data_IF_773285571258
#
_entry.id   IF_773285571258
#
_cell.length_a   1.000
_cell.length_b   1.000
_cell.length_c   1.000
_cell.angle_alpha   90.00
_cell.angle_beta   90.00
_cell.angle_gamma   90.00
#
_symmetry.space_group_name_H-M   'P 1'
#
loop_
_entity.id
_entity.type
_entity.pdbx_description
1 polymer ?
#
# COMPACT_ATOMS: atom_id res chain seq x y z
N UNK A 1 7.93 -16.80 -73.81
CA UNK A 1 6.87 -17.34 -72.50
C UNK A 1 8.47 -17.19 -71.42
N UNK A 2 8.26 -15.93 -71.03
CA UNK A 2 8.64 -16.00 -69.81
C UNK A 2 7.87 -16.61 -68.52
N UNK A 3 8.86 -18.01 -68.22
CA UNK A 3 8.13 -18.47 -66.43
C UNK A 3 8.70 -17.69 -65.28
N UNK A 4 7.79 -16.84 -64.63
CA UNK A 4 7.89 -15.98 -63.37
C UNK A 4 8.14 -17.35 -62.55
N UNK A 5 9.41 -17.56 -61.92
CA UNK A 5 9.62 -18.19 -60.68
C UNK A 5 8.96 -17.38 -59.25
N UNK A 6 8.35 -18.56 -58.51
CA UNK A 6 7.84 -17.60 -57.20
C UNK A 6 8.53 -17.69 -56.51
N UNK A 7 8.71 -16.39 -56.15
CA UNK A 7 10.02 -15.77 -54.84
C UNK A 7 9.46 -16.69 -53.25
N UNK A 8 8.58 -17.25 -53.15
CA UNK A 8 8.08 -18.15 -52.33
C UNK A 8 9.07 -19.28 -52.01
N UNK A 9 9.57 -19.66 -52.94
CA UNK A 9 10.35 -21.06 -53.12
C UNK A 9 12.27 -21.14 -52.75
N UNK A 10 12.29 -19.81 -52.22
CA UNK A 10 13.83 -19.40 -52.30
C UNK A 10 14.12 -19.21 -50.35
N UNK A 11 14.68 -20.10 -49.75
CA UNK A 11 15.17 -20.39 -48.37
C UNK A 11 15.70 -18.88 -48.27
N UNK A 12 16.43 -18.00 -49.08
CA UNK A 12 16.52 -17.05 -48.48
C UNK A 12 15.79 -15.47 -48.36
N UNK A 13 14.09 -15.99 -48.78
CA UNK A 13 13.17 -15.17 -48.64
C UNK A 13 12.43 -15.32 -47.28
N UNK A 14 12.26 -16.75 -47.02
CA UNK A 14 12.15 -17.04 -45.64
C UNK A 14 12.98 -16.57 -44.50
N UNK A 15 14.44 -16.64 -45.08
CA UNK A 15 15.36 -16.24 -43.78
C UNK A 15 15.21 -14.24 -43.36
N UNK A 16 14.80 -13.53 -44.55
CA UNK A 16 14.55 -12.21 -44.41
C UNK A 16 12.99 -12.25 -43.72
N UNK A 17 12.14 -12.54 -44.05
CA UNK A 17 10.88 -12.97 -43.03
C UNK A 17 11.06 -13.62 -41.92
N UNK A 18 11.69 -14.51 -41.67
CA UNK A 18 11.65 -15.37 -40.30
C UNK A 18 12.51 -14.32 -39.22
N UNK A 19 13.44 -13.32 -39.80
CA UNK A 19 14.20 -12.85 -38.85
C UNK A 19 13.66 -11.23 -37.98
N UNK A 20 12.45 -10.98 -38.61
CA UNK A 20 11.70 -9.72 -38.30
C UNK A 20 10.51 -10.82 -37.56
N UNK A 21 10.15 -11.77 -38.22
CA UNK A 21 8.84 -12.66 -37.27
C UNK A 21 9.59 -12.93 -35.72
N UNK A 22 10.64 -13.40 -35.75
CA UNK A 22 11.14 -14.18 -34.09
C UNK A 22 11.44 -12.44 -33.50
N UNK A 23 11.37 -11.72 -34.00
CA UNK A 23 12.34 -10.18 -32.84
C UNK A 23 10.36 -9.70 -32.33
N UNK A 24 9.57 -9.87 -33.51
CA UNK A 24 8.25 -9.91 -33.08
C UNK A 24 7.52 -10.19 -32.10
N UNK A 25 7.77 -12.10 -32.14
CA UNK A 25 7.28 -12.69 -30.89
C UNK A 25 8.25 -12.48 -30.30
N UNK A 26 9.92 -12.25 -29.81
CA UNK A 26 10.33 -12.07 -28.88
C UNK A 26 10.02 -10.88 -28.15
N UNK A 27 9.47 -9.74 -28.46
CA UNK A 27 8.60 -8.16 -28.04
C UNK A 27 7.46 -8.92 -27.37
N UNK A 28 6.90 -9.70 -27.93
CA UNK A 28 5.83 -9.47 -27.10
C UNK A 28 5.54 -10.97 -26.25
N UNK A 29 6.55 -11.43 -26.48
CA UNK A 29 6.66 -12.92 -25.34
C UNK A 29 7.65 -12.02 -23.90
N UNK A 30 8.14 -10.96 -24.21
CA UNK A 30 8.77 -10.42 -23.31
C UNK A 30 7.73 -9.09 -22.24
N UNK A 31 6.98 -8.73 -23.20
CA UNK A 31 5.83 -7.90 -22.90
C UNK A 31 4.94 -8.97 -21.84
N UNK A 32 4.60 -9.97 -22.07
CA UNK A 32 4.37 -10.98 -21.42
C UNK A 32 5.15 -11.41 -20.29
N UNK A 33 6.02 -11.82 -20.15
CA UNK A 33 7.06 -12.09 -19.13
C UNK A 33 7.06 -10.92 -17.91
N UNK A 34 6.86 -9.84 -18.57
CA UNK A 34 7.30 -8.40 -17.81
C UNK A 34 5.80 -8.31 -17.08
N UNK A 35 4.55 -8.68 -17.75
CA UNK A 35 3.42 -8.63 -16.96
C UNK A 35 2.96 -9.60 -15.94
N UNK A 36 3.64 -10.82 -16.13
CA UNK A 36 3.62 -11.55 -15.37
C UNK A 36 4.43 -12.40 -14.21
N UNK A 37 5.74 -12.12 -14.39
CA UNK A 37 7.15 -11.26 -13.33
C UNK A 37 6.75 -10.01 -12.73
N UNK A 38 5.92 -9.30 -13.23
CA UNK A 38 5.52 -8.00 -12.58
C UNK A 38 5.33 -7.92 -10.70
N UNK A 39 4.67 -9.01 -10.53
CA UNK A 39 4.59 -9.24 -8.93
C UNK A 39 5.96 -9.12 -8.02
N UNK A 40 7.16 -8.76 -8.02
CA UNK A 40 8.52 -8.51 -7.90
C UNK A 40 8.69 -7.00 -7.74
N UNK A 41 8.24 -6.04 -7.27
CA UNK A 41 8.37 -4.91 -6.78
C UNK A 41 9.33 -3.79 -7.94
N UNK A 42 7.91 -3.75 -8.53
CA UNK A 42 7.51 -2.31 -9.69
C UNK A 42 6.84 -1.37 -8.33
N UNK A 43 7.53 -0.82 -7.47
CA UNK A 43 6.58 0.86 -7.16
C UNK A 43 7.06 1.77 -7.97
N UNK A 44 6.56 1.64 -9.30
CA UNK A 44 6.69 2.78 -10.30
C UNK A 44 5.35 3.65 -10.01
N UNK A 45 6.32 4.59 -8.97
CA UNK A 45 5.79 5.59 -8.71
C UNK A 45 5.19 7.00 -10.26
N UNK A 46 4.00 5.52 -10.99
CA UNK A 46 3.73 6.32 -11.68
C UNK A 46 2.84 8.12 -11.40
N UNK A 47 3.94 9.27 -11.11
CA UNK A 47 3.61 10.51 -10.65
C UNK A 47 2.92 10.95 -12.28
N UNK A 48 1.91 9.99 -12.52
CA UNK A 48 0.75 11.00 -13.28
C UNK A 48 0.16 12.91 -12.66
N UNK A 49 1.11 13.82 -13.49
CA UNK A 49 0.80 14.71 -13.48
C UNK A 49 -0.37 14.83 -14.00
N UNK A 50 -1.15 14.34 -13.09
CA UNK A 50 -2.88 15.04 -13.64
C UNK A 50 -3.03 16.01 -12.41
N UNK A 51 -2.92 17.43 -12.55
CA UNK A 51 -3.81 18.37 -12.12
C UNK A 51 -4.87 18.54 -12.05
N UNK A 52 -5.63 17.82 -11.92
CA UNK A 52 -7.47 17.75 -11.11
C UNK A 52 -7.11 16.96 -9.77
N UNK A 53 -7.01 18.33 -9.28
CA UNK A 53 -7.71 18.14 -7.42
C UNK A 53 -8.08 16.79 -7.19
N UNK A 54 -7.42 16.09 -6.92
CA UNK A 54 -7.60 14.95 -5.97
C UNK A 54 -8.21 15.28 -4.62
N UNK A 55 -9.32 15.40 -4.24
CA UNK A 55 -10.47 15.68 -3.20
C UNK A 55 -9.75 14.24 -2.53
N UNK A 56 -8.64 13.77 -2.67
CA UNK A 56 -7.93 13.20 -0.99
C UNK A 56 -9.01 14.18 -0.14
N UNK A 57 -10.03 13.28 0.10
CA UNK A 57 -10.59 13.85 1.65
C UNK A 57 -9.38 13.71 2.53
N UNK A 58 -8.24 15.21 2.64
CA UNK A 58 -7.78 15.49 3.15
C UNK A 58 -8.30 16.28 4.56
N UNK A 59 -9.37 16.37 4.42
CA UNK A 59 -10.69 16.69 5.63
C UNK A 59 -9.76 16.13 7.15
N UNK A 60 -9.89 14.85 7.39
CA UNK A 60 -9.16 13.91 7.80
C UNK A 60 -7.87 13.80 8.58
N UNK A 61 -6.74 14.29 7.62
CA UNK A 61 -5.48 14.31 7.97
C UNK A 61 -4.86 15.51 7.90
N UNK A 62 -5.61 16.52 7.22
CA UNK A 62 -5.58 18.05 8.22
C UNK A 62 -5.94 18.21 9.04
N UNK A 63 -7.33 17.83 9.44
CA UNK A 63 -7.97 17.73 11.10
C UNK A 63 -6.54 17.43 12.03
N UNK A 64 -6.27 16.24 11.68
CA UNK A 64 -5.08 15.57 12.87
C UNK A 64 -3.64 16.32 12.69
N UNK A 65 -3.45 17.03 11.82
CA UNK A 65 -2.67 18.55 11.90
C UNK A 65 -3.11 19.05 12.83
N UNK A 66 -4.30 19.69 12.65
CA UNK A 66 -4.72 21.00 13.31
C UNK A 66 -4.52 21.07 14.54
N UNK A 67 -5.15 19.94 15.07
CA UNK A 67 -5.02 19.14 16.81
C UNK A 67 -3.79 18.45 17.03
N UNK A 68 -2.73 19.08 16.23
CA UNK A 68 -0.96 17.95 16.83
C UNK A 68 -1.52 16.82 16.85
N UNK A 69 -2.26 16.14 16.30
CA UNK A 69 -2.56 14.56 16.93
C UNK A 69 -1.32 13.79 16.60
N UNK A 70 -0.69 12.82 17.50
CA UNK A 70 -0.27 11.51 17.30
C UNK A 70 -0.17 10.84 18.61
N UNK A 71 -0.05 9.27 18.56
CA UNK A 71 -0.36 8.45 19.12
C UNK A 71 0.67 7.20 18.92
N UNK A 72 0.95 6.52 20.05
CA UNK A 72 1.95 5.50 20.30
C UNK A 72 1.15 4.09 20.60
N UNK A 73 0.92 3.48 19.04
CA UNK A 73 0.60 2.04 19.25
C UNK A 73 1.82 1.22 19.66
N UNK A 74 1.58 -0.13 20.88
CA UNK A 74 1.34 -1.15 20.99
C UNK A 74 0.92 -2.26 21.32
N UNK A 75 1.88 -3.00 21.07
CA UNK A 75 1.38 -4.62 21.16
C UNK A 75 1.73 -4.82 22.44
N UNK A 76 0.63 -5.51 23.02
CA UNK A 76 0.51 -5.96 24.32
C UNK A 76 0.55 -7.72 24.50
N UNK A 77 0.62 -8.22 25.73
CA UNK A 77 0.28 -9.52 25.93
C UNK A 77 -0.75 -10.20 25.48
N UNK A 78 -2.23 -9.32 25.89
CA UNK A 78 -3.16 -9.75 25.77
C UNK A 78 -4.05 -8.69 24.95
N UNK A 79 -3.41 -8.28 23.91
CA UNK A 79 -3.88 -7.44 22.59
C UNK A 79 -3.18 -6.33 22.14
N UNK A 80 -3.97 -5.18 21.40
CA UNK A 80 -3.31 -4.18 21.17
C UNK A 80 -3.80 -3.16 22.18
N UNK A 81 -2.56 -1.76 22.61
CA UNK A 81 -2.93 -0.73 22.90
C UNK A 81 -2.29 0.59 22.22
N UNK A 82 -2.72 1.38 22.05
CA UNK A 82 -2.95 3.17 21.66
C UNK A 82 -2.79 4.20 22.94
N UNK A 83 -1.59 4.64 23.05
CA UNK A 83 -1.30 5.90 23.78
C UNK A 83 -1.38 7.28 23.18
N UNK A 84 -2.49 8.29 23.88
CA UNK A 84 -1.89 9.38 22.74
C UNK A 84 -0.85 10.01 23.34
N UNK A 85 0.21 10.36 22.20
CA UNK A 85 1.10 11.14 22.71
C UNK A 85 1.30 12.55 22.30
N UNK A 86 0.65 12.79 21.45
CA UNK A 86 0.40 14.50 21.04
C UNK A 86 -0.91 15.21 20.94
N UNK A 87 -1.24 16.34 21.14
CA UNK A 87 -2.80 16.76 20.61
C UNK A 87 -3.78 16.35 21.67
N UNK A 88 -4.87 16.72 21.03
CA UNK A 88 -6.08 16.36 22.35
C UNK A 88 -6.79 15.48 21.69
N UNK A 89 -6.98 14.26 22.54
CA UNK A 89 -7.83 13.49 21.73
C UNK A 89 -9.09 13.50 22.87
N UNK A 90 -10.06 12.93 22.24
CA UNK A 90 -11.86 12.61 23.00
C UNK A 90 -11.32 11.44 23.90
N UNK A 91 -10.72 11.05 24.63
CA UNK A 91 -10.10 9.96 25.68
C UNK A 91 -11.72 8.86 25.75
N UNK A 92 -12.98 9.50 25.54
CA UNK A 92 -14.13 8.87 25.46
C UNK A 92 -14.57 8.08 24.54
N UNK A 93 -14.49 8.29 23.18
CA UNK A 93 -14.63 7.66 22.40
C UNK A 93 -13.98 6.37 21.41
N UNK A 94 -14.62 5.92 20.96
CA UNK A 94 -14.31 4.37 20.40
C UNK A 94 -13.62 5.01 19.37
N UNK A 95 -11.74 3.74 18.76
CA UNK A 95 -11.14 4.49 17.53
C UNK A 95 -11.31 2.99 16.84
N UNK A 96 -11.45 3.55 15.49
CA UNK A 96 -10.99 2.52 14.56
C UNK A 96 -9.48 2.15 14.28
N UNK A 97 -9.27 0.93 14.87
CA UNK A 97 -7.60 0.47 13.95
C UNK A 97 -7.53 -0.47 12.67
N UNK A 98 -6.99 -0.21 11.88
CA UNK A 98 -6.64 -1.20 10.81
C UNK A 98 -5.09 -1.27 10.32
N UNK A 99 -5.15 -2.70 10.67
CA UNK A 99 -3.55 -2.95 10.68
C UNK A 99 -3.52 -4.06 9.11
N UNK A 100 -2.73 -3.23 7.88
CA UNK A 100 -3.32 -3.51 6.78
C UNK A 100 -1.47 -3.95 6.62
N UNK A 101 -1.54 -5.83 5.92
CA UNK A 101 -0.37 -6.33 5.56
C UNK A 101 -0.11 -6.03 4.13
N UNK A 102 1.35 -6.12 4.51
CA UNK A 102 2.24 -5.44 2.92
C UNK A 102 1.27 -6.14 1.81
N UNK A 103 1.55 -7.20 1.66
CA UNK A 103 1.15 -7.98 0.64
C UNK A 103 0.23 -8.91 0.33
N UNK A 104 -0.71 -8.77 1.32
CA UNK A 104 -2.16 -9.52 1.34
C UNK A 104 -3.27 -8.75 1.93
N UNK A 105 -4.00 -8.07 1.65
CA UNK A 105 -4.71 -7.50 2.18
C UNK A 105 -6.17 -8.07 2.43
N UNK A 106 -6.14 -9.54 2.36
CA UNK A 106 -6.98 -10.44 2.98
C UNK A 106 -6.70 -10.71 4.61
N UNK A 107 -5.34 -10.22 4.93
CA UNK A 107 -4.92 -10.44 6.23
C UNK A 107 -4.81 -9.09 7.01
N UNK A 108 -5.95 -8.36 6.49
CA UNK A 108 -5.83 -6.91 7.13
C UNK A 108 -6.56 -6.81 8.09
N UNK A 109 -6.49 -6.88 9.40
CA UNK A 109 -7.18 -6.88 10.94
C UNK A 109 -7.95 -5.28 11.00
N UNK A 110 -8.43 -5.17 11.08
CA UNK A 110 -9.75 -4.07 11.77
C UNK A 110 -10.40 -5.04 12.79
N UNK A 111 -9.56 -3.49 13.94
CA UNK A 111 -10.72 -3.88 15.56
C UNK A 111 -11.30 -2.44 15.92
N UNK A 112 -12.02 -2.56 16.73
CA UNK A 112 -12.45 -1.15 17.54
C UNK A 112 -11.57 -1.35 18.83
N UNK A 113 -10.82 0.10 18.97
CA UNK A 113 -9.98 0.28 20.53
C UNK A 113 -11.28 1.01 21.04
N UNK A 114 -11.41 0.28 22.90
CA UNK A 114 -12.39 0.72 23.39
C UNK A 114 -11.39 1.85 24.58
N UNK A 115 -11.95 2.92 25.02
CA UNK A 115 -11.12 3.88 25.55
C UNK A 115 -10.91 3.19 27.29
N UNK A 116 -9.52 3.36 28.07
CA UNK A 116 -9.07 2.65 28.62
C UNK A 116 -8.41 3.41 29.56
N UNK A 117 -7.54 3.39 30.73
CA UNK A 117 -7.30 4.38 31.78
C UNK A 117 -6.51 5.06 31.15
N UNK A 118 -5.36 4.55 30.35
CA UNK A 118 -4.34 5.28 29.58
C UNK A 118 -4.23 5.65 28.76
N UNK A 119 -5.58 5.07 28.02
CA UNK A 119 -5.53 5.22 26.28
C UNK A 119 -6.84 4.69 25.95
N UNK A 120 -6.40 3.66 24.73
CA UNK A 120 -7.11 2.43 24.16
C UNK A 120 -6.73 1.68 24.01
N UNK A 121 -7.59 0.66 24.38
CA UNK A 121 -7.00 -1.11 24.00
C UNK A 121 -8.39 -2.17 22.84
N UNK A 122 -7.55 -3.21 22.74
CA UNK A 122 -8.34 -4.37 21.94
C UNK A 122 -8.08 -5.36 22.22
N UNK A 123 -8.08 -6.44 22.36
CA UNK A 123 -8.09 -8.10 22.39
C UNK A 123 -7.76 -8.37 21.07
N UNK A 124 -6.70 -8.10 20.48
CA UNK A 124 -6.16 -8.82 19.10
C UNK A 124 -4.97 -9.45 19.09
N UNK A 125 -4.60 -10.79 18.87
CA UNK A 125 -3.27 -10.33 18.36
C UNK A 125 -2.75 -10.37 16.92
N UNK A 126 -1.65 -10.07 16.99
CA UNK A 126 -1.10 -8.87 15.70
C UNK A 126 0.42 -10.00 15.87
N UNK A 127 0.65 -10.60 14.26
CA UNK A 127 1.63 -11.77 14.26
C UNK A 127 3.20 -10.39 13.81
N UNK A 128 3.70 -10.09 14.70
CA UNK A 128 4.88 -9.36 14.81
C UNK A 128 6.41 -9.70 13.59
N UNK A 129 5.64 -10.84 13.27
CA UNK A 129 6.89 -11.35 12.16
C UNK A 129 6.90 -10.17 10.67
N UNK A 130 6.56 -9.61 10.61
CA UNK A 130 5.69 -9.04 9.78
C UNK A 130 5.44 -7.18 9.70
N UNK A 131 6.12 -6.64 8.52
CA UNK A 131 5.80 -5.26 8.80
C UNK A 131 4.29 -4.88 8.61
N UNK A 132 3.65 -3.92 8.96
CA UNK A 132 2.27 -3.86 8.88
C UNK A 132 2.04 -2.31 8.80
N UNK A 133 1.62 -1.64 8.12
CA UNK A 133 0.89 -0.40 8.23
C UNK A 133 -0.39 -0.44 8.74
N UNK A 134 0.12 0.96 10.15
CA UNK A 134 -1.35 1.06 10.73
C UNK A 134 -2.42 2.24 10.19
N UNK A 135 -3.29 1.78 10.29
CA UNK A 135 -4.40 3.07 10.33
C UNK A 135 -5.32 3.62 11.41
N UNK A 136 -5.02 4.47 12.11
CA UNK A 136 -5.98 4.86 12.95
C UNK A 136 -7.22 5.81 12.73
N UNK A 137 -8.17 5.52 12.97
CA UNK A 137 -9.27 6.60 12.67
C UNK A 137 -10.33 6.87 13.68
N UNK A 138 -10.63 8.45 13.91
CA UNK A 138 -11.62 8.35 15.02
C UNK A 138 -13.23 7.59 14.73
N UNK A 139 -13.94 6.88 15.39
CA UNK A 139 -15.33 6.76 15.39
C UNK A 139 -15.96 7.42 14.39
N UNK A 140 -16.13 9.03 14.12
CA UNK A 140 -16.51 9.98 13.50
C UNK A 140 -16.06 10.15 12.25
N UNK A 141 -14.79 9.24 11.75
CA UNK A 141 -14.18 10.31 10.74
C UNK A 141 -13.29 11.48 10.57
N UNK A 142 -13.36 11.46 11.73
CA UNK A 142 -12.97 13.42 11.71
C UNK A 142 -11.54 13.51 11.27
N UNK A 143 -10.99 12.46 11.93
CA UNK A 143 -9.64 12.43 11.86
C UNK A 143 -8.88 11.30 11.84
N UNK A 144 -7.72 11.03 10.87
CA UNK A 144 -6.75 9.62 10.84
C UNK A 144 -5.33 10.09 10.78
N UNK A 145 -4.82 9.17 11.52
CA UNK A 145 -3.54 8.82 11.79
C UNK A 145 -2.69 7.73 11.08
N UNK A 146 -1.40 7.81 10.51
CA UNK A 146 -0.87 6.47 10.31
C UNK A 146 0.46 6.53 10.64
N UNK A 147 0.99 5.42 10.41
CA UNK A 147 2.32 5.21 10.79
C UNK A 147 2.69 3.16 10.55
N UNK A 148 3.70 2.87 10.60
CA UNK A 148 4.28 1.39 10.49
C UNK A 148 4.82 0.90 11.33
N UNK A 149 4.30 -0.30 11.35
CA UNK A 149 5.76 -1.28 12.40
C UNK A 149 6.13 -2.27 11.81
N UNK A 150 7.50 -1.93 12.04
CA UNK A 150 8.35 -3.17 11.38
C UNK A 150 8.58 -4.10 12.33
N UNK A 151 8.80 -5.04 11.15
CA UNK A 151 8.73 -6.02 12.11
C UNK A 151 9.39 -6.51 13.43
N UNK A 152 9.47 -7.58 14.08
CA UNK A 152 10.48 -7.72 15.32
C UNK A 152 10.23 -6.35 15.99
N UNK A 153 9.31 -5.15 15.82
CA UNK A 153 8.83 -4.33 16.95
C UNK A 153 7.76 -4.12 17.40
N UNK A 154 7.52 -4.04 18.92
CA UNK A 154 6.19 -4.46 18.99
C UNK A 154 5.62 -2.40 19.50
N UNK A 155 6.10 -1.74 18.83
CA UNK A 155 5.47 -0.02 19.43
C UNK A 155 5.94 0.67 17.85
N UNK A 156 4.89 1.57 17.33
CA UNK A 156 5.27 2.38 16.50
C UNK A 156 4.55 3.68 16.67
N UNK A 157 5.12 5.17 16.34
CA UNK A 157 4.75 5.91 16.16
C UNK A 157 3.40 6.04 15.16
N UNK A 158 2.18 6.70 15.52
CA UNK A 158 1.28 7.18 14.46
C UNK A 158 1.23 8.64 14.22
N UNK A 159 1.50 9.16 13.17
CA UNK A 159 1.50 10.74 12.88
C UNK A 159 -0.04 11.18 12.27
N UNK A 160 -0.07 12.40 11.80
CA UNK A 160 -0.84 12.65 10.59
C UNK A 160 -0.01 12.36 8.87
N UNK A 161 -0.14 11.84 7.98
CA UNK A 161 0.48 11.70 7.34
C UNK A 161 1.04 12.43 6.28
N UNK A 162 0.58 14.19 6.31
CA UNK A 162 1.24 15.00 6.56
C UNK A 162 2.21 15.69 7.41
N UNK A 163 3.17 14.75 8.40
CA UNK A 163 3.77 15.58 8.98
C UNK A 163 5.27 14.62 8.88
N UNK A 164 4.96 13.53 8.17
CA UNK A 164 6.43 13.03 7.32
C UNK A 164 7.09 13.36 6.49
N UNK A 165 7.05 14.56 5.99
CA UNK A 165 7.63 15.25 5.17
C UNK A 165 8.70 15.97 5.47
#
# INVERSE_FOLDING_TARGET
>A
MSDKRSPWREPMVWLVVALPAVAVIGGITMVIVSNRAGNIDAVRDDVQRTAQIQTTDLGPDERARQLGLGAVFRIAKDGVQVFPASGTFERAQTLHLVLQHPNRGEEDLKVDLKPDELGWSAPLEVDGRHDWSLQLTSATGDWRLRGRLPRGQQAAHLGSSLAAQ
#
